data_IF_667172851278
#
_entry.id   IF_667172851278
#
_cell.length_a   1.000
_cell.length_b   1.000
_cell.length_c   1.000
_cell.angle_alpha   90.00
_cell.angle_beta   90.00
_cell.angle_gamma   90.00
#
_symmetry.space_group_name_H-M   'P 1'
#
loop_
_entity.id
_entity.type
_entity.pdbx_description
1 polymer ?
#
# COMPACT_ATOMS: atom_id res chain seq x y z
N UNK A 1 -0.85 16.20 8.90
CA UNK A 1 -0.86 16.60 7.57
C UNK A 1 -0.83 14.85 6.73
N UNK A 2 -1.53 15.37 5.62
CA UNK A 2 -1.80 13.90 4.89
C UNK A 2 -0.73 14.18 3.40
N UNK A 3 0.11 13.86 3.55
CA UNK A 3 1.43 13.54 1.79
C UNK A 3 0.52 12.42 0.80
N UNK A 4 -0.28 12.62 -0.29
CA UNK A 4 -0.40 11.64 -0.68
C UNK A 4 0.50 12.08 -2.34
N UNK A 5 1.39 11.02 -2.06
CA UNK A 5 2.69 10.46 -3.20
C UNK A 5 3.34 11.90 -3.50
N UNK A 6 3.85 12.37 -2.53
CA UNK A 6 4.69 13.39 -2.66
C UNK A 6 5.33 13.34 -3.57
N UNK A 7 5.70 14.68 -4.45
CA UNK A 7 6.59 14.51 -5.74
C UNK A 7 7.65 14.71 -5.71
N UNK A 8 8.57 14.05 -6.24
CA UNK A 8 9.96 12.97 -6.55
C UNK A 8 10.91 15.31 -7.14
N UNK A 9 10.55 14.83 -8.79
CA UNK A 9 11.35 16.30 -9.29
C UNK A 9 11.41 17.55 -8.07
N UNK A 10 13.09 18.04 -8.05
CA UNK A 10 12.87 19.02 -7.03
C UNK A 10 12.71 19.11 -5.66
N UNK A 11 12.01 18.15 -5.23
CA UNK A 11 11.64 17.85 -3.54
C UNK A 11 12.91 16.89 -2.73
N UNK A 12 12.99 15.25 -3.70
CA UNK A 12 13.14 14.06 -2.97
C UNK A 12 14.83 14.49 -2.78
N UNK A 13 15.32 14.38 -1.52
CA UNK A 13 16.91 14.98 -1.06
C UNK A 13 16.74 16.16 -0.69
N UNK A 14 16.01 17.52 -1.05
CA UNK A 14 16.78 18.43 -0.39
C UNK A 14 16.33 18.71 0.94
N UNK A 15 16.90 19.78 1.51
CA UNK A 15 17.00 20.02 3.30
C UNK A 15 14.91 20.08 3.12
N UNK A 16 14.94 19.88 4.68
CA UNK A 16 13.87 19.60 5.50
C UNK A 16 12.72 21.32 5.30
N UNK A 17 13.56 22.01 4.81
CA UNK A 17 12.69 23.85 4.85
C UNK A 17 11.88 23.30 3.42
N UNK A 18 12.78 22.80 2.67
CA UNK A 18 12.14 22.64 1.12
C UNK A 18 10.86 21.54 0.83
N UNK A 19 10.56 20.77 1.08
CA UNK A 19 10.04 19.71 1.12
C UNK A 19 8.76 19.33 2.58
N UNK A 20 7.95 18.40 2.23
CA UNK A 20 7.10 18.01 3.08
C UNK A 20 7.95 17.21 3.96
N UNK A 21 7.85 17.22 5.58
CA UNK A 21 8.80 16.62 6.55
C UNK A 21 7.89 16.52 7.61
N UNK A 22 7.86 15.27 8.23
CA UNK A 22 6.87 15.23 9.86
C UNK A 22 7.18 16.08 10.72
N UNK A 23 8.07 17.57 11.06
CA UNK A 23 8.25 18.29 11.43
C UNK A 23 7.62 19.95 11.13
N UNK A 24 6.50 18.89 10.24
CA UNK A 24 6.06 20.18 9.52
C UNK A 24 4.32 20.22 10.40
N UNK A 25 3.49 19.14 11.04
CA UNK A 25 2.94 19.19 12.05
C UNK A 25 3.02 18.39 12.83
N UNK A 26 1.71 18.13 13.94
CA UNK A 26 1.60 17.14 15.35
C UNK A 26 1.51 15.73 14.53
N UNK A 27 1.57 15.33 13.65
CA UNK A 27 1.45 14.07 12.78
C UNK A 27 1.09 14.08 11.35
N UNK A 28 2.26 13.29 10.65
CA UNK A 28 2.21 13.69 9.17
C UNK A 28 2.32 11.57 8.61
N UNK A 29 1.16 11.32 7.78
CA UNK A 29 0.75 10.63 7.14
C UNK A 29 1.64 10.34 5.71
N UNK A 30 1.82 9.64 4.80
CA UNK A 30 2.18 9.36 3.69
C UNK A 30 1.83 8.37 2.64
N UNK A 31 1.19 8.33 1.46
CA UNK A 31 0.83 7.34 0.56
C UNK A 31 1.47 7.41 -0.47
N UNK A 32 2.52 6.76 -0.24
CA UNK A 32 3.48 6.25 -1.94
C UNK A 32 2.86 5.31 -2.91
N UNK A 33 2.78 5.89 -4.11
CA UNK A 33 2.23 4.94 -4.93
C UNK A 33 2.85 4.93 -6.27
N UNK A 34 3.71 6.08 -6.69
CA UNK A 34 4.44 6.07 -8.07
C UNK A 34 6.17 6.50 -7.35
N UNK A 35 6.50 5.27 -6.14
CA UNK A 35 7.73 5.64 -6.10
C UNK A 35 8.88 5.04 -6.60
N UNK A 36 8.77 4.97 -7.95
CA UNK A 36 9.55 4.93 -8.81
C UNK A 36 10.54 5.53 -9.23
N UNK A 37 11.74 6.08 -9.45
CA UNK A 37 13.01 7.04 -10.05
C UNK A 37 11.77 7.57 -11.27
N UNK A 38 12.19 8.67 -11.08
CA UNK A 38 11.20 9.71 -12.47
C UNK A 38 11.79 9.69 -14.10
N UNK A 39 13.44 9.30 -13.52
CA UNK A 39 14.44 8.72 -14.63
C UNK A 39 15.07 7.42 -14.16
N UNK A 40 14.57 6.73 -15.04
CA UNK A 40 13.96 6.77 -16.65
C UNK A 40 12.65 5.96 -16.48
N UNK A 41 12.28 5.64 -15.10
CA UNK A 41 11.12 4.93 -14.98
C UNK A 41 9.55 6.36 -14.75
N UNK A 42 10.15 7.04 -15.10
CA UNK A 42 8.76 8.23 -15.13
C UNK A 42 7.82 7.97 -13.49
N UNK A 43 8.42 7.66 -12.52
CA UNK A 43 7.74 7.56 -11.23
C UNK A 43 7.54 9.04 -10.76
N UNK A 44 6.77 9.97 -10.16
CA UNK A 44 6.40 11.06 -10.28
C UNK A 44 6.60 11.14 -8.26
N UNK A 45 6.10 10.18 -7.78
CA UNK A 45 6.29 10.23 -5.87
C UNK A 45 7.96 9.75 -5.73
N UNK A 46 8.12 10.37 -4.46
CA UNK A 46 9.48 10.23 -3.77
C UNK A 46 9.40 8.90 -3.29
N UNK A 47 10.20 8.50 -3.35
CA UNK A 47 10.90 7.21 -2.66
C UNK A 47 11.43 7.14 -0.72
N UNK A 48 11.33 8.35 -0.59
CA UNK A 48 12.11 8.40 0.72
C UNK A 48 10.99 8.83 1.67
N UNK A 49 10.94 8.14 3.13
CA UNK A 49 10.20 8.39 4.15
C UNK A 49 9.81 9.69 4.59
N UNK A 50 8.89 10.35 4.82
CA UNK A 50 8.92 11.56 5.02
C UNK A 50 8.18 12.01 6.04
N UNK A 51 7.11 10.66 6.68
CA UNK A 51 6.27 11.40 7.65
C UNK A 51 6.54 10.14 8.68
N UNK A 52 5.91 10.52 9.95
CA UNK A 52 5.39 9.59 11.15
C UNK A 52 5.62 8.33 10.42
N UNK A 53 4.23 7.98 9.81
CA UNK A 53 4.03 7.02 9.00
C UNK A 53 4.18 7.22 7.48
N UNK A 54 4.84 6.00 7.01
CA UNK A 54 5.35 6.03 5.31
C UNK A 54 4.38 4.70 4.91
N UNK A 55 3.32 4.72 4.04
CA UNK A 55 2.61 3.42 3.46
C UNK A 55 3.28 3.51 2.14
N UNK A 56 3.24 2.19 2.06
CA UNK A 56 4.08 2.02 0.94
C UNK A 56 3.25 1.03 -0.08
N UNK A 57 1.64 1.33 -0.43
CA UNK A 57 0.62 0.08 -0.61
C UNK A 57 1.09 -0.19 -1.70
N UNK A 58 1.25 -2.13 -2.54
CA UNK A 58 1.48 -2.82 -3.13
C UNK A 58 2.82 -2.53 -3.60
N UNK A 59 3.86 -2.20 -2.53
CA UNK A 59 4.84 -2.01 -2.53
C UNK A 59 5.30 -0.08 -2.93
N UNK A 60 4.60 0.75 -3.06
CA UNK A 60 4.55 1.89 -3.54
C UNK A 60 5.13 2.10 -4.87
N UNK A 61 5.45 0.93 -5.78
CA UNK A 61 6.09 1.42 -7.37
C UNK A 61 4.76 1.12 -8.22
N UNK A 62 4.51 0.24 -8.18
CA UNK A 62 3.14 -0.21 -9.33
C UNK A 62 1.69 -0.82 -8.67
N UNK A 63 0.89 0.13 -9.23
CA UNK A 63 -0.33 -0.16 -8.43
C UNK A 63 -1.22 -0.98 -9.28
N UNK A 64 -2.23 -2.15 -8.64
CA UNK A 64 -3.00 -2.80 -9.43
C UNK A 64 -3.74 -2.23 -10.40
N UNK A 65 -3.98 -2.52 -11.69
CA UNK A 65 -4.63 -1.68 -12.43
C UNK A 65 -4.25 -0.78 -13.29
N UNK A 66 -3.17 -0.23 -12.87
CA UNK A 66 -2.46 0.69 -13.85
C UNK A 66 -1.17 0.65 -15.16
N UNK A 67 -1.91 1.11 -15.64
CA UNK A 67 -0.35 0.40 -16.91
C UNK A 67 0.96 1.16 -16.59
N UNK A 68 2.06 0.70 -17.28
CA UNK A 68 3.53 1.34 -16.61
C UNK A 68 3.87 2.43 -17.87
N UNK A 69 4.88 3.32 -17.05
CA UNK A 69 5.24 4.30 -18.50
C UNK A 69 6.58 4.01 -18.77
N UNK A 70 6.37 4.45 -20.53
CA UNK A 70 7.54 3.85 -21.17
C UNK A 70 9.27 4.42 -20.02
N UNK A 71 9.85 3.35 -20.45
CA UNK A 71 11.29 3.90 -20.03
C UNK A 71 12.24 4.97 -20.91
N UNK A 72 12.13 6.15 -20.20
CA UNK A 72 12.72 7.12 -21.31
C UNK A 72 14.04 7.94 -20.03
N UNK A 73 15.39 7.76 -20.55
CA UNK A 73 16.55 8.48 -20.44
C UNK A 73 16.38 10.48 -20.23
N UNK A 74 15.30 10.91 -20.77
CA UNK A 74 15.00 12.07 -21.45
C UNK A 74 13.27 12.71 -20.71
N UNK A 75 12.92 13.03 -20.22
CA UNK A 75 11.52 13.38 -19.16
C UNK A 75 11.13 15.25 -19.62
N UNK A 76 10.46 15.30 -20.23
CA UNK A 76 9.36 16.44 -21.02
C UNK A 76 8.79 16.60 -19.29
N UNK A 77 9.30 16.97 -18.67
CA UNK A 77 8.36 17.51 -17.17
C UNK A 77 7.32 18.68 -17.00
N UNK A 78 8.24 19.66 -18.01
CA UNK A 78 7.11 20.85 -18.27
C UNK A 78 5.86 19.80 -19.58
N UNK A 79 6.15 19.69 -20.09
CA UNK A 79 5.51 18.94 -21.18
C UNK A 79 4.08 17.63 -21.00
N UNK A 80 5.06 17.10 -20.00
CA UNK A 80 3.74 16.50 -18.90
C UNK A 80 3.12 16.80 -18.04
N UNK A 81 3.32 18.12 -17.19
CA UNK A 81 2.83 18.86 -16.65
C UNK A 81 1.64 19.91 -16.91
N UNK A 82 2.07 19.98 -18.09
CA UNK A 82 1.03 21.13 -19.11
C UNK A 82 -0.08 20.32 -19.78
N UNK A 83 0.62 18.40 -20.01
CA UNK A 83 -0.68 17.94 -20.69
C UNK A 83 -0.10 17.73 -21.90
N UNK A 84 1.14 18.44 -23.02
CA UNK A 84 1.16 18.45 -23.88
C UNK A 84 2.71 16.79 -24.14
N UNK A 85 2.14 16.08 -23.27
CA UNK A 85 3.07 14.95 -22.97
C UNK A 85 1.93 13.89 -22.72
N UNK A 86 2.40 12.50 -23.31
CA UNK A 86 1.32 11.34 -22.57
C UNK A 86 2.31 11.07 -21.47
N UNK A 87 1.42 10.71 -20.72
CA UNK A 87 1.69 10.23 -19.18
C UNK A 87 0.79 9.36 -18.55
N UNK A 88 1.05 8.30 -18.35
CA UNK A 88 0.21 7.17 -17.53
C UNK A 88 0.49 7.81 -15.78
N UNK A 89 -0.78 8.73 -15.32
CA UNK A 89 -0.81 8.86 -14.20
C UNK A 89 -1.14 8.28 -13.25
N UNK A 90 -1.88 7.14 -13.90
CA UNK A 90 -2.67 6.05 -12.83
C UNK A 90 -1.96 5.69 -11.43
N UNK A 91 -0.45 5.45 -11.45
CA UNK A 91 -0.05 5.41 -9.92
C UNK A 91 -0.04 6.39 -9.36
N UNK A 92 0.48 7.64 -9.81
CA UNK A 92 0.49 9.03 -8.77
C UNK A 92 -0.81 9.40 -8.13
N UNK A 93 -2.16 9.12 -8.92
CA UNK A 93 -3.03 9.43 -8.74
C UNK A 93 -4.10 8.07 -7.53
N UNK A 94 -3.08 7.02 -7.80
CA UNK A 94 -3.97 5.81 -6.87
C UNK A 94 -3.92 6.23 -5.26
N UNK A 95 -3.22 7.72 -4.67
CA UNK A 95 -2.67 8.01 -3.69
C UNK A 95 -4.31 8.52 -3.23
N UNK A 96 -4.83 9.30 -3.79
CA UNK A 96 -5.59 9.94 -3.33
C UNK A 96 -6.95 8.97 -3.40
N UNK A 97 -6.83 8.33 -4.64
CA UNK A 97 -8.27 7.47 -4.94
C UNK A 97 -7.93 6.54 -2.97
N UNK A 98 -7.14 5.57 -2.74
CA UNK A 98 -7.21 5.14 -1.30
C UNK A 98 -7.48 5.63 -0.42
N UNK A 99 -6.79 6.94 -0.38
CA UNK A 99 -7.31 7.80 0.96
C UNK A 99 -8.93 8.28 0.70
N UNK A 100 -9.76 8.26 -0.60
CA UNK A 100 -11.14 8.89 -0.58
C UNK A 100 -11.77 7.28 -0.19
N UNK A 101 -11.27 6.27 -0.64
CA UNK A 101 -12.27 4.68 -0.01
C UNK A 101 -11.91 4.01 1.05
N UNK A 102 -10.63 4.84 2.20
CA UNK A 102 -10.28 4.10 3.57
C UNK A 102 -11.27 5.19 4.74
N UNK A 103 -12.12 6.35 3.82
CA UNK A 103 -12.92 7.19 4.64
C UNK A 103 -14.11 5.95 4.61
N UNK A 104 -14.51 5.53 3.67
CA UNK A 104 -15.49 4.61 3.79
C UNK A 104 -15.17 2.95 4.83
N UNK A 105 -13.82 2.50 4.00
CA UNK A 105 -13.67 1.00 4.61
C UNK A 105 -12.44 2.00 6.11
N UNK A 106 -12.94 1.84 7.21
CA UNK A 106 -12.27 2.01 8.77
C UNK A 106 -11.01 0.98 8.92
N UNK A 107 -11.32 -0.45 8.10
CA UNK A 107 -10.53 -1.02 8.92
C UNK A 107 -9.80 -1.88 7.37
N UNK A 108 -9.60 -1.08 6.19
CA UNK A 108 -9.49 -2.00 5.00
C UNK A 108 -8.31 -2.12 4.18
N UNK A 109 -7.52 -0.89 4.42
CA UNK A 109 -5.77 -0.84 4.61
C UNK A 109 -5.08 -0.55 5.34
N UNK A 110 -5.48 -2.44 6.41
CA UNK A 110 -4.25 -2.20 7.77
C UNK A 110 -2.76 -2.22 6.93
N UNK A 111 -1.90 -1.39 7.43
CA UNK A 111 -0.28 -1.19 7.47
C UNK A 111 0.37 -2.26 7.94
N UNK A 112 1.17 -2.83 7.45
CA UNK A 112 2.11 -3.70 8.31
C UNK A 112 3.59 -3.23 8.30
N UNK A 113 4.22 -3.22 9.44
CA UNK A 113 5.28 -2.48 9.94
C UNK A 113 6.23 -3.57 9.32
N UNK A 114 7.41 -2.58 8.10
CA UNK A 114 8.15 -4.35 7.54
C UNK A 114 9.41 -3.37 7.64
N UNK A 115 10.50 -4.37 6.85
CA UNK A 115 11.96 -3.27 6.31
C UNK A 115 12.00 -3.21 5.05
N UNK A 116 10.87 -4.49 4.08
CA UNK A 116 10.97 -3.61 2.64
C UNK A 116 9.43 -5.04 2.29
N UNK A 117 8.95 -4.26 1.34
CA UNK A 117 7.88 -4.80 0.41
C UNK A 117 8.58 -6.62 -0.13
N UNK A 118 9.37 -6.87 -0.55
CA UNK A 118 9.84 -8.16 -0.48
C UNK A 118 9.41 -8.98 0.49
N UNK A 119 10.33 -8.58 1.82
CA UNK A 119 10.29 -9.22 3.22
C UNK A 119 8.39 -9.15 2.96
N UNK A 120 7.67 -8.16 3.20
CA UNK A 120 6.23 -8.28 3.20
C UNK A 120 5.47 -9.64 2.85
N UNK A 121 6.26 -9.76 1.28
CA UNK A 121 5.69 -10.93 0.79
C UNK A 121 5.79 -12.11 1.05
N UNK A 122 7.09 -12.47 1.80
CA UNK A 122 7.53 -13.59 2.26
C UNK A 122 6.37 -13.76 3.60
N UNK A 123 5.49 -13.18 3.69
CA UNK A 123 4.25 -12.96 5.20
C UNK A 123 5.64 -12.94 6.64
N UNK A 124 6.37 -12.65 6.33
CA UNK A 124 7.66 -12.60 7.93
C UNK A 124 6.99 -11.25 8.62
N UNK A 125 6.48 -10.13 8.18
CA UNK A 125 6.23 -9.27 9.15
C UNK A 125 4.52 -9.30 9.34
N UNK A 126 4.35 -10.46 9.63
CA UNK A 126 2.54 -11.07 10.04
C UNK A 126 2.81 -11.84 11.25
N UNK A 127 1.69 -11.61 11.88
CA UNK A 127 0.67 -10.37 12.31
C UNK A 127 1.45 -9.11 12.89
N UNK A 128 0.03 -7.96 13.32
CA UNK A 128 0.23 -7.03 13.60
C UNK A 128 1.07 -6.82 14.74
N UNK A 129 2.44 -5.92 15.43
CA UNK A 129 2.61 -6.32 16.93
C UNK A 129 1.85 -5.62 17.50
N UNK A 130 2.49 -5.98 18.43
CA UNK A 130 1.48 -5.89 19.89
C UNK A 130 0.50 -4.38 20.30
N UNK A 131 1.34 -3.40 19.52
CA UNK A 131 0.96 -2.45 19.50
C UNK A 131 0.03 -2.01 18.36
N UNK A 132 -0.30 -2.97 17.77
CA UNK A 132 -1.68 -2.98 16.10
C UNK A 132 -0.74 -2.27 15.53
N UNK A 133 -1.40 -2.65 13.71
CA UNK A 133 -1.47 -1.72 12.70
C UNK A 133 -1.82 -0.43 12.91
N UNK A 134 -1.38 0.92 12.55
CA UNK A 134 -2.16 1.28 11.70
C UNK A 134 -3.14 1.42 10.19
N UNK A 135 -4.24 1.81 9.78
CA UNK A 135 -4.93 1.92 8.98
C UNK A 135 -4.59 2.92 7.89
N UNK A 136 -3.94 2.71 6.40
CA UNK A 136 -3.92 3.80 5.66
C UNK A 136 -4.56 4.52 5.43
N UNK A 137 -4.24 6.16 4.99
CA UNK A 137 -5.32 6.88 4.98
C UNK A 137 -6.06 7.46 5.92
N UNK A 138 -7.75 7.69 6.18
CA UNK A 138 -8.20 9.14 6.68
C UNK A 138 -7.90 8.63 8.36
N UNK A 139 -7.59 7.64 8.88
CA UNK A 139 -7.65 6.95 9.96
C UNK A 139 -6.44 6.83 10.73
N UNK A 140 -5.14 6.66 10.10
CA UNK A 140 -3.98 7.07 10.24
C UNK A 140 -3.52 7.18 11.74
N UNK A 141 -4.00 8.60 12.29
CA UNK A 141 -4.17 9.61 13.31
C UNK A 141 -4.29 8.65 14.71
N UNK A 142 -5.25 7.60 14.35
CA UNK A 142 -5.46 6.81 15.39
C UNK A 142 -4.47 6.22 16.21
N UNK A 143 -3.06 6.24 15.36
CA UNK A 143 -1.63 5.76 15.64
C UNK A 143 -0.69 6.56 16.15
N UNK A 144 -1.04 8.12 16.02
CA UNK A 144 0.12 9.38 16.33
C UNK A 144 0.81 9.35 17.38
N UNK A 145 0.09 8.42 18.70
CA UNK A 145 1.02 8.69 19.91
C UNK A 145 1.59 7.13 19.71
N UNK A 146 1.55 6.36 19.09
CA UNK A 146 2.19 4.98 18.90
C UNK A 146 3.62 5.10 18.29
N UNK A 147 3.68 6.08 17.64
CA UNK A 147 4.93 5.97 16.38
C UNK A 147 5.52 7.25 16.47
N UNK A 148 6.50 7.42 17.38
CA UNK A 148 6.84 9.20 17.52
C UNK A 148 8.29 9.03 17.43
N UNK A 149 8.52 7.89 17.16
CA UNK A 149 10.32 8.20 16.91
C UNK A 149 11.23 8.02 15.36
N UNK A 150 11.18 7.10 15.06
CA UNK A 150 11.62 7.11 13.59
C UNK A 150 10.33 7.20 12.56
N UNK A 151 10.62 6.91 11.28
CA UNK A 151 9.97 6.96 10.02
C UNK A 151 9.64 5.69 10.08
N UNK A 152 8.37 5.57 9.90
CA UNK A 152 7.89 3.59 9.95
C UNK A 152 7.03 3.48 8.12
N UNK A 153 7.68 2.68 8.02
CA UNK A 153 7.73 2.06 6.35
C UNK A 153 6.11 1.00 7.02
N UNK A 154 5.52 1.19 6.27
CA UNK A 154 4.36 0.39 6.30
C UNK A 154 3.65 -0.51 5.22
N UNK A 155 3.52 -1.34 4.61
CA UNK A 155 2.96 -2.23 3.52
C UNK A 155 1.98 -3.03 3.90
N UNK A 156 0.82 -2.65 2.48
CA UNK A 156 -0.25 -3.51 2.22
C UNK A 156 -0.63 -3.73 1.25
N UNK A 157 -1.70 -4.56 0.92
CA UNK A 157 -2.02 -4.63 -0.51
C UNK A 157 -3.57 -4.29 -0.64
N UNK A 158 -3.90 -3.40 -2.06
CA UNK A 158 -4.79 -3.25 -2.63
C UNK A 158 -5.82 -3.96 -3.70
N UNK A 159 -7.19 -3.51 -3.46
CA UNK A 159 -7.31 -3.70 -5.02
C UNK A 159 -7.15 -3.46 -6.50
N UNK A 160 -7.59 -3.38 -7.31
CA UNK A 160 -6.84 -3.28 -8.87
C UNK A 160 -8.38 -2.22 -9.47
N UNK A 161 -9.37 -2.14 -8.35
CA UNK A 161 -10.33 -1.19 -9.12
C UNK A 161 -11.35 -0.80 -7.85
N UNK A 162 -12.34 0.12 -8.32
CA UNK A 162 -13.16 0.96 -6.93
C UNK A 162 -13.47 -0.36 -5.90
N UNK A 163 -13.58 -0.21 -4.60
CA UNK A 163 -14.16 -0.77 -3.29
C UNK A 163 -12.05 -1.31 -3.54
N UNK A 164 -10.96 -0.52 -3.39
CA UNK A 164 -9.59 -0.88 -3.14
C UNK A 164 -9.49 -1.44 -2.02
N UNK A 165 -10.37 -1.35 -0.90
CA UNK A 165 -9.73 -1.93 0.17
C UNK A 165 -10.20 -3.67 0.32
N UNK A 166 -9.21 -4.34 0.60
CA UNK A 166 -9.25 -5.78 1.48
C UNK A 166 -9.72 -6.03 2.85
N UNK A 167 -11.40 -5.81 2.49
CA UNK A 167 -11.95 -6.30 3.72
C UNK A 167 -13.04 -7.14 3.59
N UNK A 168 -12.92 -8.06 4.28
CA UNK A 168 -14.72 -9.24 4.16
C UNK A 168 -15.00 -9.18 5.78
N UNK A 169 -15.73 -9.61 5.85
CA UNK A 169 -16.53 -10.35 7.39
C UNK A 169 -16.60 -11.55 7.36
N UNK A 170 -15.83 -12.38 7.59
CA UNK A 170 -15.99 -13.76 7.62
C UNK A 170 -16.87 -14.31 7.95
N UNK A 171 -18.01 -14.56 7.93
CA UNK A 171 -19.11 -15.47 8.09
C UNK A 171 -18.69 -17.31 7.97
N UNK A 172 -19.42 -18.04 9.38
CA UNK A 172 -18.91 -19.55 9.53
C UNK A 172 -19.82 -20.13 8.02
N UNK A 173 -19.55 -21.19 7.48
CA UNK A 173 -20.10 -21.55 6.58
C UNK A 173 -20.21 -21.01 4.92
N UNK A 174 -19.74 -20.05 4.96
CA UNK A 174 -19.71 -19.42 3.39
C UNK A 174 -18.58 -19.38 2.65
N UNK A 175 -18.33 -19.60 1.66
CA UNK A 175 -17.48 -20.24 0.65
C UNK A 175 -17.01 -18.31 -0.06
N UNK A 176 -15.61 -18.04 0.05
CA UNK A 176 -15.20 -16.56 -0.77
C UNK A 176 -14.01 -16.86 -1.66
N UNK A 177 -14.31 -16.22 -2.70
CA UNK A 177 -13.27 -16.36 -3.98
C UNK A 177 -12.86 -15.24 -3.86
N UNK A 178 -11.30 -15.52 -4.23
CA UNK A 178 -10.71 -14.04 -4.47
C UNK A 178 -9.76 -15.27 -5.72
N UNK A 179 -9.62 -13.84 -6.55
CA UNK A 179 -8.62 -14.38 -7.54
C UNK A 179 -6.89 -13.41 -6.97
N UNK A 180 -5.69 -14.02 -7.17
CA UNK A 180 -4.84 -13.67 -6.50
C UNK A 180 -3.53 -13.92 -7.84
N UNK A 181 -3.25 -12.82 -8.39
CA UNK A 181 -1.80 -12.63 -9.48
C UNK A 181 -0.94 -13.12 -8.44
N UNK A 182 -0.11 -14.07 -8.75
CA UNK A 182 1.06 -14.79 -8.21
C UNK A 182 2.70 -14.36 -9.64
N UNK A 183 3.38 -13.67 -8.88
CA UNK A 183 4.57 -12.91 -9.29
C UNK A 183 5.66 -14.20 -10.20
N UNK A 184 5.12 -15.63 -9.62
CA UNK A 184 5.75 -16.47 -9.52
C UNK A 184 4.46 -18.04 -10.10
N UNK A 185 5.18 -18.72 -10.67
CA UNK A 185 4.78 -19.95 -10.80
C UNK A 185 5.13 -21.36 -9.89
N UNK A 186 3.81 -21.41 -9.56
CA UNK A 186 4.64 -21.99 -7.74
C UNK A 186 3.96 -23.97 -8.56
N UNK A 187 3.64 -24.16 -9.89
CA UNK A 187 3.53 -25.41 -9.98
C UNK A 187 2.40 -26.10 -9.34
N UNK A 188 2.48 -27.26 -9.16
CA UNK A 188 1.31 -28.29 -8.12
C UNK A 188 1.61 -27.67 -6.91
N UNK A 189 0.13 -27.20 -6.41
CA UNK A 189 -0.01 -26.55 -4.74
C UNK A 189 0.25 -27.62 -4.10
N UNK A 190 1.16 -27.93 -3.36
CA UNK A 190 1.39 -28.91 -2.22
C UNK A 190 0.61 -28.64 -0.67
N UNK A 191 0.46 -27.51 -0.59
CA UNK A 191 -0.11 -27.16 0.76
C UNK A 191 -0.57 -25.51 0.63
N UNK A 192 -1.30 -24.69 1.26
CA UNK A 192 -2.17 -24.09 1.65
C UNK A 192 -1.92 -23.49 2.73
N UNK A 193 -1.86 -22.38 3.20
CA UNK A 193 -2.23 -21.76 4.50
C UNK A 193 -3.23 -21.01 4.80
N UNK A 194 -3.73 -20.84 5.47
CA UNK A 194 -5.01 -20.01 6.00
C UNK A 194 -4.25 -19.51 7.18
N UNK A 195 -4.63 -18.20 6.86
CA UNK A 195 -4.09 -16.74 7.96
C UNK A 195 -5.52 -15.73 7.88
N UNK A 196 -5.78 -15.45 8.94
CA UNK A 196 -6.75 -14.83 9.52
C UNK A 196 -6.49 -13.84 10.37
N UNK A 197 -6.78 -12.35 10.36
CA UNK A 197 -6.66 -11.58 11.35
C UNK A 197 -7.90 -10.75 11.96
N UNK A 198 -8.00 -10.36 13.36
CA UNK A 198 -9.24 -9.68 13.69
C UNK A 198 -8.48 -8.58 14.41
N UNK A 199 -9.21 -7.54 13.91
CA UNK A 199 -8.63 -6.01 14.26
C UNK A 199 -9.58 -5.07 15.34
N UNK A 200 -10.43 -6.39 15.91
CA UNK A 200 -11.24 -5.95 17.15
C UNK A 200 -11.04 -6.42 18.10
N UNK A 201 -10.98 -5.34 19.53
CA UNK A 201 -10.67 -6.05 20.90
C UNK A 201 -12.33 -7.14 21.24
N UNK A 202 -11.88 -8.07 20.74
CA UNK A 202 -12.70 -9.01 21.13
C UNK A 202 -13.00 -10.15 22.24
N UNK A 203 -13.38 -9.65 23.40
CA UNK A 203 -13.46 -10.55 24.53
C UNK A 203 -13.83 -11.74 24.14
N UNK A 204 -14.63 -12.67 23.09
CA UNK A 204 -14.56 -13.66 22.92
C UNK A 204 -12.99 -14.45 22.42
N UNK A 205 -12.02 -13.86 21.54
CA UNK A 205 -11.24 -14.52 21.23
C UNK A 205 -11.55 -15.92 20.34
N UNK A 206 -12.73 -15.33 19.51
CA UNK A 206 -13.22 -16.36 18.19
C UNK A 206 -11.50 -16.82 17.83
N UNK A 207 -11.97 -18.09 17.01
CA UNK A 207 -11.23 -18.88 16.66
C UNK A 207 -12.28 -19.11 15.49
N UNK A 208 -11.57 -18.56 13.76
CA UNK A 208 -11.72 -18.78 12.49
C UNK A 208 -10.54 -19.85 11.53
N UNK A 209 -11.05 -20.23 11.08
CA UNK A 209 -10.34 -21.53 10.05
C UNK A 209 -11.31 -21.19 8.70
N UNK A 210 -10.67 -22.32 7.91
CA UNK A 210 -10.96 -22.45 6.23
C UNK A 210 -11.18 -23.97 6.65
N UNK A 211 -12.58 -24.59 6.18
CA UNK A 211 -12.49 -26.10 6.35
C UNK A 211 -12.09 -26.48 5.10
N UNK A 212 -12.30 -26.05 3.69
CA UNK A 212 -11.18 -26.55 2.59
C UNK A 212 -11.07 -24.90 2.53
N UNK A 213 -9.77 -24.82 1.46
CA UNK A 213 -9.20 -23.98 0.34
C UNK A 213 -9.34 -25.05 -0.77
N UNK A 214 -9.61 -24.26 -1.88
CA UNK A 214 -9.28 -24.61 -3.49
C UNK A 214 -8.30 -23.67 -3.36
N UNK A 215 -7.30 -24.21 -4.57
CA UNK A 215 -6.58 -23.52 -5.51
C UNK A 215 -6.71 -23.94 -6.45
N UNK A 216 -7.21 -23.20 -7.56
CA UNK A 216 -7.37 -23.17 -9.41
C UNK A 216 -6.08 -22.34 -9.96
N UNK A 217 -5.00 -23.42 -10.95
CA UNK A 217 -4.59 -22.22 -11.62
C UNK A 217 -4.91 -21.94 -12.84
N UNK A 218 -4.67 -20.38 -13.37
CA UNK A 218 -5.12 -19.97 -14.36
C UNK A 218 -5.07 -21.00 -15.76
N UNK A 219 -3.97 -21.64 -15.67
CA UNK A 219 -3.71 -22.34 -17.06
C UNK A 219 -4.21 -23.50 -17.16
N UNK A 220 -5.10 -23.95 -15.99
CA UNK A 220 -5.95 -25.20 -16.14
C UNK A 220 -8.04 -24.74 -15.78
N UNK A 221 -7.86 -23.03 -16.16
CA UNK A 221 -9.26 -22.96 -16.51
C UNK A 221 -9.74 -23.00 -17.58
#
# INVERSE_FOLDING_TARGET
LSGLDPAQPYFQGTPIEVRLDKSDAEFVDIIHTDATPTIPYLGFGMTQAIGHLDFYPNGGKQMPGCGKNAVSQIVDLDGIWEGTRDFVACNHLRSYKYYSDSIIYPDGFLGYPCASYDVFETETCFPCPKEGCPNMGHYADKFKEKFKGSFVKLYLNTGEAKDFAREGTLQPDNTYTSFIDAEVDIGTVDKVKFLWNNNWINPTLPKIGAATITVQSGESG
#
